data_IF_005345340084
#
_entry.id   IF_005345340084
#
_cell.length_a   1.000
_cell.length_b   1.000
_cell.length_c   1.000
_cell.angle_alpha   90.00
_cell.angle_beta   90.00
_cell.angle_gamma   90.00
#
_symmetry.space_group_name_H-M   'P 1'
#
loop_
_entity.id
_entity.type
_entity.pdbx_description
1 polymer ?
#
# COMPACT_ATOMS: atom_id res chain seq x y z
N UNK A 1 2.00 -30.94 35.79
CA UNK A 1 3.84 -30.23 35.97
C UNK A 1 3.47 -29.65 34.33
N UNK A 2 3.75 -28.55 33.89
CA UNK A 2 4.05 -27.95 32.41
C UNK A 2 5.17 -27.60 32.02
N UNK A 3 5.67 -28.15 31.42
CA UNK A 3 7.03 -27.86 30.68
C UNK A 3 6.55 -26.60 29.60
N UNK A 4 7.79 -25.90 29.58
CA UNK A 4 7.61 -24.66 29.09
C UNK A 4 8.72 -24.58 28.40
N UNK A 5 9.34 -24.87 26.95
CA UNK A 5 10.29 -24.47 26.46
C UNK A 5 10.20 -23.25 25.56
N UNK A 6 11.20 -22.63 25.64
CA UNK A 6 11.50 -21.07 24.82
C UNK A 6 11.47 -21.46 23.09
N UNK A 7 10.82 -21.05 22.27
CA UNK A 7 11.05 -21.11 21.10
C UNK A 7 11.75 -19.55 20.94
N UNK A 8 12.85 -19.38 19.60
CA UNK A 8 13.08 -18.62 19.44
C UNK A 8 12.27 -18.19 17.86
N UNK A 9 11.76 -17.17 18.02
CA UNK A 9 10.90 -16.87 16.57
C UNK A 9 11.42 -15.31 15.47
N UNK A 10 11.81 -15.43 14.54
CA UNK A 10 12.73 -14.72 13.43
C UNK A 10 11.12 -13.71 13.83
N UNK A 11 11.76 -12.07 14.39
CA UNK A 11 10.71 -10.98 14.49
C UNK A 11 11.22 -10.16 13.06
N UNK A 12 10.42 -9.26 12.27
CA UNK A 12 10.53 -8.33 11.39
C UNK A 12 11.14 -7.38 12.52
N UNK A 13 12.23 -6.97 12.94
CA UNK A 13 12.86 -5.76 13.79
C UNK A 13 12.58 -4.13 13.10
N UNK A 14 12.52 -3.57 11.84
CA UNK A 14 12.48 -3.10 10.90
C UNK A 14 12.06 -3.23 9.42
N UNK A 15 11.51 -1.77 8.81
CA UNK A 15 11.07 -2.13 7.24
C UNK A 15 12.12 -0.69 7.01
N UNK A 16 12.92 -0.77 5.85
CA UNK A 16 13.29 0.33 5.30
C UNK A 16 12.85 0.54 3.82
N UNK A 17 12.32 2.26 3.73
CA UNK A 17 11.49 2.55 2.56
C UNK A 17 12.23 2.42 1.48
N UNK A 18 11.81 1.76 0.25
CA UNK A 18 12.74 1.35 -0.86
C UNK A 18 13.15 2.85 -1.81
N UNK A 19 12.65 3.88 -1.64
CA UNK A 19 12.83 5.30 -2.60
C UNK A 19 14.01 6.11 -1.45
N UNK A 20 13.61 6.79 -0.28
CA UNK A 20 14.76 7.02 0.90
C UNK A 20 15.63 6.44 1.41
N UNK A 21 15.31 5.14 1.66
CA UNK A 21 16.21 4.00 2.80
C UNK A 21 16.14 4.65 4.33
N UNK A 22 14.97 5.43 4.67
CA UNK A 22 15.05 5.71 6.03
C UNK A 22 14.00 4.63 6.65
N UNK A 23 14.15 4.16 7.91
CA UNK A 23 13.48 3.23 8.74
C UNK A 23 12.11 3.83 8.81
N UNK A 24 10.95 2.68 8.37
CA UNK A 24 9.31 3.30 8.94
C UNK A 24 8.78 2.95 10.49
N UNK A 25 10.10 2.97 11.12
CA UNK A 25 10.19 3.08 12.48
C UNK A 25 9.18 4.31 13.13
N UNK A 26 7.95 4.22 13.60
CA UNK A 26 8.06 5.47 14.61
C UNK A 26 8.23 5.36 15.94
N UNK A 27 8.32 6.67 16.48
CA UNK A 27 9.18 6.66 18.02
C UNK A 27 8.23 5.93 18.96
N UNK A 28 7.32 4.83 18.80
CA UNK A 28 6.75 4.04 19.95
C UNK A 28 6.83 2.70 19.08
N UNK A 29 8.05 2.15 18.67
CA UNK A 29 8.40 0.64 17.97
C UNK A 29 7.18 0.41 17.01
N UNK A 30 6.35 1.31 16.26
CA UNK A 30 5.38 0.96 15.67
C UNK A 30 6.05 0.91 14.11
N UNK A 31 5.47 -0.21 13.12
CA UNK A 31 5.97 0.03 11.69
C UNK A 31 4.82 0.66 11.03
N UNK A 32 5.09 1.57 11.06
CA UNK A 32 3.88 2.20 9.57
C UNK A 32 3.84 2.83 8.15
N UNK A 33 4.48 1.56 7.49
CA UNK A 33 4.75 1.51 5.66
C UNK A 33 3.50 1.18 5.23
N UNK A 34 3.63 1.77 3.56
CA UNK A 34 2.37 0.96 2.77
C UNK A 34 3.50 -0.74 2.09
N UNK A 35 2.92 -0.86 1.41
CA UNK A 35 3.30 -1.72 0.48
C UNK A 35 3.16 -1.44 -1.15
N UNK A 36 3.60 -1.77 -1.88
CA UNK A 36 2.92 -1.42 -3.13
C UNK A 36 3.53 -3.12 -3.98
N UNK A 37 2.58 -3.63 -4.51
CA UNK A 37 2.64 -4.36 -5.09
C UNK A 37 2.05 -4.94 -6.52
N UNK A 38 3.09 -5.99 -7.54
CA UNK A 38 2.70 -5.99 -8.71
C UNK A 38 2.45 -7.52 -8.83
N UNK A 39 1.20 -7.87 -10.01
CA UNK A 39 1.95 -9.27 -9.78
C UNK A 39 1.52 -9.61 -11.85
N UNK A 40 2.21 -10.07 -12.04
CA UNK A 40 2.18 -10.03 -13.49
C UNK A 40 1.54 -11.48 -14.17
N UNK A 41 0.49 -11.54 -14.86
CA UNK A 41 0.25 -13.30 -15.47
C UNK A 41 0.73 -13.32 -16.62
N UNK A 42 0.40 -14.56 -17.46
CA UNK A 42 0.71 -15.49 -18.62
C UNK A 42 0.53 -14.20 -19.50
N UNK A 43 1.50 -13.99 -20.55
CA UNK A 43 1.76 -12.98 -21.98
C UNK A 43 1.47 -11.67 -21.47
N UNK A 44 2.27 -11.25 -20.33
CA UNK A 44 1.91 -9.43 -20.65
C UNK A 44 3.69 -9.20 -21.09
N UNK A 45 3.74 -8.14 -20.95
CA UNK A 45 5.68 -8.07 -20.94
C UNK A 45 6.33 -8.22 -20.22
N UNK A 46 5.73 -8.56 -18.88
CA UNK A 46 5.98 -8.16 -17.68
C UNK A 46 6.01 -9.92 -17.02
N UNK A 47 5.64 -10.90 -18.48
CA UNK A 47 5.35 -12.46 -17.48
C UNK A 47 5.85 -13.05 -16.45
N UNK A 48 5.23 -13.38 -15.44
CA UNK A 48 6.16 -14.06 -13.98
C UNK A 48 6.76 -13.38 -13.31
N UNK A 49 6.70 -11.85 -13.00
CA UNK A 49 7.33 -10.78 -12.58
C UNK A 49 6.10 -10.31 -11.28
N UNK A 50 6.94 -10.21 -10.13
CA UNK A 50 6.09 -9.64 -8.52
C UNK A 50 7.39 -8.75 -8.55
N UNK A 51 6.28 -7.54 -8.18
CA UNK A 51 7.44 -6.67 -7.34
C UNK A 51 6.86 -6.19 -6.12
N UNK A 52 7.26 -5.92 -5.17
CA UNK A 52 6.59 -5.20 -3.29
C UNK A 52 7.64 -4.43 -3.44
N UNK A 53 7.61 -3.43 -2.95
CA UNK A 53 7.98 -2.02 -2.96
C UNK A 53 7.62 -1.54 -1.30
N UNK A 54 8.02 -1.20 -0.37
CA UNK A 54 7.90 -0.69 1.05
C UNK A 54 7.95 1.24 0.46
N UNK A 55 6.76 1.52 1.47
CA UNK A 55 7.41 3.04 1.21
C UNK A 55 6.69 3.30 2.64
N UNK A 56 7.95 4.66 2.98
CA UNK A 56 7.64 5.13 4.36
C UNK A 56 6.17 6.08 3.73
N UNK A 57 5.59 7.23 4.79
CA UNK A 57 4.23 7.82 4.76
C UNK A 57 4.83 8.86 3.94
N UNK A 58 5.32 9.33 3.89
CA UNK A 58 5.80 10.42 2.72
C UNK A 58 5.83 9.90 1.54
N UNK A 59 6.87 8.99 1.12
CA UNK A 59 7.40 8.82 0.18
C UNK A 59 6.09 8.30 -0.87
N UNK A 60 4.88 6.98 0.07
CA UNK A 60 3.87 7.01 -0.17
C UNK A 60 2.53 8.14 -0.85
N UNK A 61 2.26 8.98 0.04
CA UNK A 61 1.64 10.21 -0.36
C UNK A 61 2.29 10.57 -1.16
N UNK A 62 3.93 11.05 -1.67
CA UNK A 62 4.42 11.18 -2.91
C UNK A 62 3.92 10.67 -4.11
N UNK A 63 3.95 8.82 -4.44
CA UNK A 63 3.60 8.42 -4.94
C UNK A 63 1.99 8.40 -5.41
N UNK A 64 1.51 8.69 -4.69
CA UNK A 64 -0.01 8.73 -4.36
C UNK A 64 -0.20 9.86 -5.27
N UNK A 65 0.05 11.53 -5.13
CA UNK A 65 0.26 12.26 -5.46
C UNK A 65 0.59 12.42 -7.25
N UNK A 66 1.55 11.59 -7.20
CA UNK A 66 1.95 11.13 -8.78
C UNK A 66 1.38 10.62 -9.41
N UNK A 67 0.29 9.72 -9.03
CA UNK A 67 -0.90 9.10 -9.50
C UNK A 67 -2.03 9.65 -9.90
N UNK A 68 -2.31 10.31 -8.70
CA UNK A 68 -3.19 11.48 -9.00
C UNK A 68 -3.07 12.49 -10.19
N UNK A 69 -1.61 12.97 -10.38
CA UNK A 69 -1.30 14.00 -11.49
C UNK A 69 -1.58 13.08 -12.77
N UNK A 70 -0.88 11.80 -13.31
CA UNK A 70 -1.37 11.09 -14.27
C UNK A 70 -2.57 10.70 -14.86
N UNK A 71 -3.46 10.81 -13.59
CA UNK A 71 -4.43 10.24 -14.54
C UNK A 71 -5.08 11.13 -14.74
N UNK A 72 -5.01 12.81 -14.18
CA UNK A 72 -5.83 14.47 -14.45
C UNK A 72 -4.88 14.45 -16.26
N UNK A 73 -3.87 14.02 -16.09
CA UNK A 73 -3.23 14.55 -17.29
C UNK A 73 -3.44 13.60 -18.68
N UNK A 74 -3.86 11.94 -18.04
CA UNK A 74 -4.43 10.89 -19.23
C UNK A 74 -6.25 11.26 -19.60
N UNK A 75 -6.73 12.16 -18.77
CA UNK A 75 -8.31 12.53 -18.88
C UNK A 75 -8.21 13.63 -19.21
N UNK A 76 -6.94 14.98 -19.52
CA UNK A 76 -7.20 16.23 -19.89
C UNK A 76 -8.13 16.70 -20.52
N UNK A 77 -8.23 16.15 -22.05
CA UNK A 77 -8.86 15.94 -23.17
C UNK A 77 -10.14 15.32 -23.38
N UNK A 78 -10.92 14.07 -22.15
CA UNK A 78 -11.38 13.33 -22.57
C UNK A 78 -12.72 13.79 -22.50
N UNK A 79 -14.15 13.66 -22.94
CA UNK A 79 -15.60 14.24 -22.92
C UNK A 79 -15.50 13.92 -21.43
N UNK A 80 -15.33 12.86 -20.96
CA UNK A 80 -15.57 12.35 -19.54
C UNK A 80 -14.63 13.53 -18.66
N UNK A 81 -14.26 14.56 -18.98
CA UNK A 81 -13.50 15.55 -17.44
C UNK A 81 -14.65 16.09 -17.11
N UNK A 82 -15.52 15.57 -16.78
CA UNK A 82 -16.73 16.05 -16.27
C UNK A 82 -16.07 16.17 -14.40
N UNK A 83 -16.37 17.36 -13.43
CA UNK A 83 -16.34 17.43 -11.92
C UNK A 83 -16.28 16.08 -11.25
N UNK A 84 -16.66 14.76 -11.92
CA UNK A 84 -16.45 13.68 -11.31
C UNK A 84 -15.38 13.11 -11.26
N UNK A 85 -14.32 13.15 -12.27
CA UNK A 85 -12.94 13.04 -11.84
C UNK A 85 -12.09 13.49 -11.16
N UNK A 86 -12.58 15.13 -10.70
CA UNK A 86 -11.82 15.91 -10.06
C UNK A 86 -12.06 15.34 -8.34
N UNK A 87 -13.37 14.91 -8.32
CA UNK A 87 -13.66 14.46 -7.11
C UNK A 87 -13.53 13.19 -6.48
N UNK A 88 -13.30 12.21 -7.50
CA UNK A 88 -12.25 10.68 -7.20
C UNK A 88 -11.11 10.82 -6.83
N UNK A 89 -10.14 11.92 -7.79
CA UNK A 89 -9.46 12.74 -7.10
C UNK A 89 -8.19 12.55 -5.00
N UNK A 90 -9.69 12.78 -4.80
CA UNK A 90 -9.42 13.10 -3.46
C UNK A 90 -9.51 11.85 -2.28
N UNK A 91 -9.97 11.01 -2.63
CA UNK A 91 -9.81 9.83 -2.20
C UNK A 91 -9.36 8.63 -2.93
N UNK A 92 -8.46 8.86 -3.76
CA UNK A 92 -7.68 7.54 -4.90
C UNK A 92 -7.41 6.64 -3.85
N UNK A 93 -7.83 5.26 -4.16
CA UNK A 93 -6.99 4.35 -3.20
C UNK A 93 -7.33 4.20 -1.77
N UNK A 94 -8.28 5.42 -1.24
CA UNK A 94 -8.73 5.44 0.28
C UNK A 94 -9.73 4.44 0.26
N UNK A 95 -9.95 3.15 1.49
CA UNK A 95 -10.32 2.11 1.24
C UNK A 95 -11.24 2.56 2.97
N UNK A 96 -10.76 2.92 3.78
CA UNK A 96 -11.50 3.70 5.09
C UNK A 96 -10.83 4.99 5.65
N UNK A 97 -11.36 5.65 6.50
CA UNK A 97 -11.21 6.59 7.12
C UNK A 97 -11.55 6.15 8.68
N UNK A 98 -11.04 7.27 9.80
CA UNK A 98 -11.07 6.68 11.31
C UNK A 98 -10.75 5.96 11.53
N UNK A 99 -10.26 4.23 11.01
CA UNK A 99 -10.55 3.01 11.10
C UNK A 99 -8.73 2.75 11.95
N UNK A 100 -8.85 2.91 12.94
CA UNK A 100 -7.56 2.79 13.90
C UNK A 100 -7.45 1.69 14.69
N UNK A 101 -8.50 0.30 14.22
CA UNK A 101 -8.49 -0.61 14.98
C UNK A 101 -8.39 -1.66 14.21
N UNK A 102 -8.84 -1.45 12.59
CA UNK A 102 -8.77 -2.54 11.41
C UNK A 102 -9.05 -3.60 11.60
N UNK A 103 -10.48 -3.32 12.45
CA UNK A 103 -11.23 -5.37 13.13
C UNK A 103 -11.85 -5.69 12.19
N UNK A 104 -11.89 -5.94 10.77
CA UNK A 104 -12.44 -6.73 9.57
C UNK A 104 -11.46 -8.17 9.75
N UNK A 105 -11.78 -8.59 10.46
CA UNK A 105 -11.67 -10.14 10.65
C UNK A 105 -12.23 -10.70 9.40
N UNK A 106 -11.68 -11.85 8.49
CA UNK A 106 -12.04 -12.24 7.41
C UNK A 106 -13.39 -13.06 7.49
N UNK A 107 -14.13 -13.04 6.21
CA UNK A 107 -14.94 -13.99 5.62
C UNK A 107 -14.41 -14.11 4.29
N UNK A 108 -13.96 -14.97 3.31
CA UNK A 108 -14.20 -15.00 2.01
C UNK A 108 -15.13 -15.42 1.71
N UNK A 109 -16.05 -14.55 0.84
CA UNK A 109 -17.59 -15.05 0.43
C UNK A 109 -17.13 -16.01 -0.75
N UNK A 110 -17.27 -16.99 -0.93
CA UNK A 110 -17.25 -18.28 -1.58
C UNK A 110 -18.10 -18.23 -2.32
N UNK A 111 -18.40 -17.77 -3.59
CA UNK A 111 -19.01 -17.98 -4.54
C UNK A 111 -18.46 -18.34 -5.80
#
# INVERSE_FOLDING_TARGET
>A
MKVIEKVAVDAVTDVVCDVCLTSARVADEALEFSTLQAHWGYGTQHDGDRYELHLCESCFFSTLAFLKQERRVQNLFGEDACADVVKADGNLGLVATDDYFRDHNGKPNDR
#
